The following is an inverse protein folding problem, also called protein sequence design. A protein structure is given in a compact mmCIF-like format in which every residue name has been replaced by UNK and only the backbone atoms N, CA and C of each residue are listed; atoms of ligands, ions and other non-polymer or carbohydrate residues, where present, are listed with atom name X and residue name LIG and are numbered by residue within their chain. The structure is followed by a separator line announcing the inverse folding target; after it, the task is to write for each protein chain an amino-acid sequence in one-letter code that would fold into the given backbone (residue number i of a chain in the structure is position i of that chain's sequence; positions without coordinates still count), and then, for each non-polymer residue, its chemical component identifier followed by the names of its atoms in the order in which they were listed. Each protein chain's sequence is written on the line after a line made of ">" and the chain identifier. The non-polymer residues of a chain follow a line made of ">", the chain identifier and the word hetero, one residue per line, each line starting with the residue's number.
data_IF_447110971451
#
_entry.id   IF_447110971451
#
_cell.length_a   1.000
_cell.length_b   1.000
_cell.length_c   1.000
_cell.angle_alpha   90.00
_cell.angle_beta   90.00
_cell.angle_gamma   90.00
#
_symmetry.space_group_name_H-M   'P 1'
#
loop_
_entity.id
_entity.type
_entity.pdbx_description
1 polymer ?
#
# COMPACT_ATOMS: atom_id res chain seq x y z
N UNK A 1 6.68 -2.84 5.58
CA UNK A 1 5.11 -2.92 5.20
C UNK A 1 5.10 -3.90 3.71
N UNK A 2 5.69 -3.60 2.56
CA UNK A 2 5.33 -4.02 1.32
C UNK A 2 5.40 -5.80 1.20
N UNK A 3 6.07 -6.06 2.13
CA UNK A 3 6.32 -7.88 2.35
C UNK A 3 5.01 -8.43 3.04
N UNK A 4 4.79 -7.36 3.82
CA UNK A 4 3.11 -7.44 5.23
C UNK A 4 2.22 -8.14 3.79
N UNK A 5 1.87 -6.80 3.15
CA UNK A 5 1.08 -6.77 2.44
C UNK A 5 1.19 -7.64 0.85
N UNK A 6 2.27 -8.32 0.49
CA UNK A 6 2.04 -9.33 -0.25
C UNK A 6 2.36 -10.71 0.20
N UNK A 7 2.19 -10.67 1.58
CA UNK A 7 1.93 -11.97 2.43
C UNK A 7 0.68 -11.77 2.89
N UNK A 8 -0.25 -12.38 1.82
CA UNK A 8 -1.81 -12.54 2.13
C UNK A 8 -2.60 -13.63 1.97
N UNK A 9 -3.39 -14.07 2.41
CA UNK A 9 -4.16 -14.96 2.16
C UNK A 9 -4.64 -15.19 0.92
N UNK A 10 -5.30 -14.01 0.79
CA UNK A 10 -6.18 -13.76 -0.78
C UNK A 10 -5.32 -14.00 -2.31
N UNK A 11 -5.45 -14.28 -3.11
CA UNK A 11 -4.54 -14.71 -4.62
C UNK A 11 -4.06 -12.81 -4.69
N UNK A 12 -3.12 -12.54 -5.07
CA UNK A 12 -2.19 -11.49 -5.65
C UNK A 12 -3.02 -10.80 -7.00
N UNK A 13 -3.73 -11.50 -7.61
CA UNK A 13 -4.69 -11.32 -8.67
C UNK A 13 -6.34 -10.23 -8.17
N UNK A 14 -6.63 -10.38 -6.85
CA UNK A 14 -7.57 -9.74 -6.35
C UNK A 14 -7.37 -8.24 -5.49
N UNK A 15 -5.91 -7.81 -5.75
CA UNK A 15 -5.93 -6.57 -5.10
C UNK A 15 -4.36 -5.72 -6.01
N UNK A 16 -4.63 -4.93 -5.57
CA UNK A 16 -3.43 -4.04 -6.19
C UNK A 16 -2.35 -3.14 -5.28
N UNK A 17 -1.52 -2.93 -5.58
CA UNK A 17 -0.64 -2.03 -4.60
C UNK A 17 0.13 -1.20 -5.32
N UNK A 18 -0.50 -0.01 -4.84
CA UNK A 18 -0.04 1.62 -5.08
C UNK A 18 0.75 2.09 -4.52
N UNK A 19 1.67 2.15 -4.95
CA UNK A 19 3.12 3.29 -3.85
C UNK A 19 3.78 4.41 -4.24
N UNK A 20 2.95 5.63 -3.39
CA UNK A 20 3.10 7.05 -3.87
C UNK A 20 4.25 7.70 -2.89
N UNK A 21 5.60 8.28 -3.70
CA UNK A 21 6.25 8.73 -3.40
C UNK A 21 5.76 10.60 -3.34
N UNK A 22 5.96 11.24 -2.08
CA UNK A 22 5.52 12.46 -2.04
C UNK A 22 6.34 13.62 -3.05
N UNK A 23 7.64 13.53 -2.63
CA UNK A 23 8.55 14.24 -3.07
C UNK A 23 9.76 13.77 -4.14
N UNK A 24 10.71 13.93 -4.48
CA UNK A 24 11.28 13.44 -5.43
C UNK A 24 12.32 11.79 -5.36
N UNK A 25 12.22 11.75 -3.98
CA UNK A 25 12.88 10.38 -3.64
C UNK A 25 12.02 9.27 -4.20
N UNK A 26 13.02 8.29 -4.66
CA UNK A 26 12.86 7.18 -4.81
C UNK A 26 13.14 6.00 -4.01
N UNK A 27 12.84 5.12 -3.50
CA UNK A 27 13.17 4.20 -2.43
C UNK A 27 14.01 3.07 -3.50
N UNK A 28 15.49 3.10 -2.85
CA UNK A 28 16.11 2.25 -4.07
C UNK A 28 15.97 1.07 -3.38
N UNK A 29 15.80 0.42 -2.26
CA UNK A 29 14.69 -0.59 -1.76
C UNK A 29 13.85 -1.28 -2.43
N UNK A 30 12.98 -0.93 -2.81
CA UNK A 30 11.74 -0.89 -3.73
C UNK A 30 12.38 -1.57 -5.15
N UNK A 31 13.36 -0.77 -5.93
CA UNK A 31 14.03 -1.39 -7.20
C UNK A 31 14.85 -2.28 -6.76
N UNK A 32 15.33 -2.64 -6.03
CA UNK A 32 15.91 -3.87 -5.85
C UNK A 32 15.25 -5.04 -5.39
N UNK A 33 13.59 -4.53 -4.62
CA UNK A 33 12.81 -5.50 -5.08
C UNK A 33 12.11 -5.95 -6.24
N UNK A 34 11.96 -4.81 -6.97
CA UNK A 34 11.08 -5.24 -8.41
C UNK A 34 12.39 -5.85 -9.17
N UNK A 35 13.52 -5.44 -9.12
CA UNK A 35 15.11 -6.06 -9.56
C UNK A 35 14.99 -7.50 -9.89
N UNK A 36 14.70 -8.05 -8.25
CA UNK A 36 14.83 -9.59 -7.68
C UNK A 36 13.27 -10.14 -8.34
N UNK A 37 12.14 -9.81 -8.31
CA UNK A 37 10.93 -9.96 -8.70
C UNK A 37 11.14 -10.72 -10.12
N UNK A 38 11.35 -9.66 -11.02
CA UNK A 38 11.46 -9.75 -12.57
C UNK A 38 12.73 -11.17 -12.79
N UNK A 39 13.35 -11.43 -12.55
CA UNK A 39 14.79 -12.26 -12.66
C UNK A 39 14.40 -13.49 -12.24
N UNK A 40 12.99 -13.78 -11.34
CA UNK A 40 12.71 -15.24 -10.68
C UNK A 40 11.13 -15.30 -11.70
N UNK A 41 10.73 -14.66 -12.32
CA UNK A 41 9.03 -14.50 -13.33
C UNK A 41 7.97 -14.09 -12.30
N UNK A 42 8.20 -14.02 -10.77
CA UNK A 42 6.83 -13.91 -10.37
C UNK A 42 6.19 -12.67 -10.38
N UNK A 43 4.77 -12.64 -10.30
CA UNK A 43 4.05 -11.54 -9.72
C UNK A 43 4.25 -10.32 -9.17
N UNK A 44 4.10 -9.04 -9.92
CA UNK A 44 4.46 -7.34 -9.66
C UNK A 44 4.64 -7.26 -8.43
N UNK A 45 5.90 -6.78 -7.14
CA UNK A 45 5.41 -6.65 -5.63
C UNK A 45 4.87 -5.41 -5.75
N UNK A 46 4.65 -4.92 -6.60
CA UNK A 46 3.84 -3.33 -6.88
C UNK A 46 3.34 -2.89 -8.21
N UNK A 47 2.07 -2.91 -8.47
CA UNK A 47 1.17 -3.03 -9.56
C UNK A 47 1.45 -1.57 -10.19
N UNK A 48 1.66 -0.47 -9.21
CA UNK A 48 2.02 1.06 -10.02
C UNK A 48 2.85 1.93 -8.74
N UNK A 49 4.35 2.37 -9.46
CA UNK A 49 4.24 3.48 -8.16
C UNK A 49 4.71 4.68 -8.88
N UNK A 50 4.19 5.56 -8.22
CA UNK A 50 3.92 7.11 -8.86
C UNK A 50 4.70 7.66 -7.69
N UNK A 51 5.99 8.95 -8.20
CA UNK A 51 6.44 10.03 -8.22
C UNK A 51 6.17 11.11 -8.04
N UNK A 52 5.35 11.81 -7.17
CA UNK A 52 4.62 13.19 -7.42
C UNK A 52 5.78 13.86 -7.54
N UNK A 53 7.01 14.10 -7.45
CA UNK A 53 8.13 15.01 -7.85
C UNK A 53 7.68 16.45 -7.18
N UNK A 54 7.36 16.55 -6.25
CA UNK A 54 7.33 17.80 -5.16
C UNK A 54 8.65 18.24 -4.76
N UNK A 55 8.86 19.67 -5.19
CA UNK A 55 10.12 20.10 -4.26
C UNK A 55 10.32 19.63 -3.15
N UNK A 56 11.80 19.83 -2.69
CA UNK A 56 12.21 20.33 -0.95
C UNK A 56 11.50 21.28 -0.73
N UNK A 57 10.78 21.32 0.47
CA UNK A 57 10.69 22.60 1.08
C UNK A 57 8.97 22.95 0.84
N UNK A 58 8.57 22.03 0.18
CA UNK A 58 6.89 22.32 -0.11
C UNK A 58 6.24 21.51 0.88
N UNK A 59 4.99 22.50 1.34
CA UNK A 59 4.66 21.33 2.64
C UNK A 59 3.94 20.12 2.62
N UNK A 60 3.92 19.23 3.50
CA UNK A 60 3.28 17.96 3.30
C UNK A 60 2.17 17.66 3.40
N UNK A 61 1.19 17.29 2.35
CA UNK A 61 -0.30 16.94 2.22
C UNK A 61 -0.44 15.71 2.04
N UNK A 62 -0.53 14.78 2.85
CA UNK A 62 -0.88 13.70 3.02
C UNK A 62 -2.36 13.37 1.80
N UNK A 63 -3.08 14.21 1.98
CA UNK A 63 -4.68 14.02 1.28
C UNK A 63 -4.47 14.15 -0.37
N UNK A 64 -3.22 15.22 -0.66
CA UNK A 64 -3.28 15.37 -1.75
C UNK A 64 -2.61 13.78 -2.60
N UNK A 65 -1.89 13.34 -1.96
CA UNK A 65 -1.29 12.04 -2.42
C UNK A 65 -2.33 10.86 -2.00
N UNK A 66 -2.95 11.04 -1.55
CA UNK A 66 -4.27 9.50 -0.97
C UNK A 66 -4.88 10.12 -2.22
N UNK A 67 -5.70 11.22 -2.66
CA UNK A 67 -6.15 11.57 -3.97
C UNK A 67 -5.56 11.06 -5.22
N UNK A 68 -4.00 11.26 -5.71
CA UNK A 68 -3.56 10.66 -6.64
C UNK A 68 -3.77 9.47 -6.16
N UNK A 69 -3.45 8.50 -5.53
CA UNK A 69 -4.28 6.72 -5.47
C UNK A 69 -5.06 6.82 -5.80
N UNK A 70 -6.30 6.92 -5.11
CA UNK A 70 -7.78 7.27 -5.31
C UNK A 70 -7.92 7.67 -6.82
N UNK A 71 -7.44 8.35 -7.31
CA UNK A 71 -7.63 8.56 -8.97
C UNK A 71 -6.72 7.43 -10.10
N UNK A 72 -6.33 6.94 -9.51
CA UNK A 72 -5.17 6.13 -10.23
C UNK A 72 -5.70 4.14 -10.15
N UNK A 73 -6.93 4.37 -8.93
CA UNK A 73 -7.07 2.80 -8.64
C UNK A 73 -8.19 2.19 -9.58
N UNK A 74 -7.96 1.29 -9.72
CA UNK A 74 -8.88 -0.01 -10.63
C UNK A 74 -9.71 -0.69 -9.75
N UNK A 75 -9.48 -1.06 -8.02
CA UNK A 75 -10.08 -1.83 -7.37
C UNK A 75 -11.83 -0.85 -6.88
N UNK A 76 -12.70 -1.46 -6.78
CA UNK A 76 -13.41 -1.32 -5.92
C UNK A 76 -13.48 -0.63 -4.37
N UNK A 77 -13.23 -1.23 -3.99
CA UNK A 77 -12.34 -0.92 -2.69
C UNK A 77 -11.06 -0.23 -2.19
N UNK A 78 -11.00 0.80 -1.86
CA UNK A 78 -9.80 1.59 -1.68
C UNK A 78 -9.37 1.54 -0.54
N UNK A 79 -8.33 1.02 0.18
CA UNK A 79 -7.85 1.11 1.47
C UNK A 79 -6.30 1.87 1.04
N UNK A 80 -6.12 2.72 2.25
CA UNK A 80 -5.11 3.65 2.14
C UNK A 80 -4.26 3.31 3.79
N UNK A 81 -3.12 3.20 3.41
CA UNK A 81 -1.89 2.43 4.40
C UNK A 81 -0.81 3.67 4.30
N UNK A 82 0.15 3.47 5.84
CA UNK A 82 1.16 4.22 5.80
C UNK A 82 2.54 3.22 5.35
N UNK A 83 3.49 3.58 5.17
CA UNK A 83 4.58 3.09 4.19
C UNK A 83 5.49 2.25 5.24
N UNK A 84 4.84 2.35 6.82
CA UNK A 84 5.60 1.65 8.11
C UNK A 84 4.72 0.80 8.45
N UNK A 85 3.46 0.46 7.90
CA UNK A 85 2.31 -0.23 8.33
C UNK A 85 2.80 -1.79 8.56
N UNK A 86 2.54 -2.45 9.42
CA UNK A 86 2.55 -4.07 9.18
C UNK A 86 1.03 -4.72 9.81
N UNK A 87 0.51 -5.75 8.79
CA UNK A 87 -0.47 -6.75 8.98
C UNK A 87 -0.40 -7.57 8.81
N UNK A 88 -1.45 -8.24 9.59
CA UNK A 88 -2.26 -9.98 9.30
C UNK A 88 -1.75 -9.91 7.93
N UNK A 89 -1.34 -11.88 7.49
CA UNK A 89 -1.91 -12.08 6.13
C UNK A 89 -2.99 -12.28 6.09
N UNK A 90 -3.96 -12.35 7.03
CA UNK A 90 -5.64 -12.51 6.57
C UNK A 90 -6.03 -10.75 6.91
N UNK A 91 -5.26 -9.55 6.92
CA UNK A 91 -5.94 -7.94 6.67
C UNK A 91 -6.76 -7.82 5.17
N UNK A 92 -6.32 -8.29 4.39
CA UNK A 92 -7.18 -8.08 3.06
C UNK A 92 -8.69 -8.68 2.95
N UNK A 93 -8.38 -9.86 3.33
CA UNK A 93 -9.82 -11.18 3.31
C UNK A 93 -10.48 -10.49 4.61
N UNK A 94 -10.34 -9.85 5.30
CA UNK A 94 -11.30 -9.23 6.54
C UNK A 94 -11.64 -8.12 6.22
N UNK A 95 -10.91 -7.21 5.24
CA UNK A 95 -11.75 -6.34 5.08
C UNK A 95 -12.59 -6.08 4.28
N UNK A 96 -12.46 -7.08 2.91
CA UNK A 96 -13.29 -7.87 2.02
C UNK A 96 -14.62 -7.98 2.60
N UNK A 97 -14.76 -9.41 3.21
CA UNK A 97 -15.74 -10.02 4.40
C UNK A 97 -16.45 -8.74 5.17
N UNK A 98 -15.76 -7.48 5.39
CA UNK A 98 -16.74 -6.80 6.13
C UNK A 98 -17.53 -6.08 5.69
N UNK A 99 -16.95 -5.33 4.15
CA UNK A 99 -17.79 -4.71 3.36
C UNK A 99 -18.80 -5.55 2.54
N UNK A 100 -18.54 -6.75 1.92
CA UNK A 100 -19.57 -7.59 1.50
C UNK A 100 -20.54 -7.77 2.51
N UNK A 101 -20.25 -8.00 3.48
CA UNK A 101 -21.31 -7.22 4.58
C UNK A 101 -22.08 -6.79 5.24
N UNK A 102 -21.82 -5.59 4.83
CA UNK A 102 -22.89 -4.71 4.91
C UNK A 102 -21.99 -3.41 3.89
N UNK A 103 -23.25 -3.02 2.90
CA UNK A 103 -23.35 -2.53 1.68
C UNK A 103 -22.51 -0.91 1.68
N UNK A 104 -22.91 -0.26 2.85
CA UNK A 104 -22.80 1.27 3.15
C UNK A 104 -22.01 1.21 4.41
N UNK A 105 -20.99 1.04 4.83
CA UNK A 105 -19.82 1.33 6.09
C UNK A 105 -18.67 1.80 5.55
N UNK A 106 -18.15 2.38 5.75
CA UNK A 106 -16.52 3.27 6.14
C UNK A 106 -16.22 2.27 7.54
N UNK A 107 -14.63 1.40 6.93
CA UNK A 107 -14.20 0.71 7.68
C UNK A 107 -12.95 1.85 8.68
N UNK A 108 -12.71 2.28 9.64
CA UNK A 108 -11.89 3.02 10.14
C UNK A 108 -10.91 1.73 10.65
N UNK A 109 -10.22 2.00 10.15
CA UNK A 109 -8.81 0.98 10.38
C UNK A 109 -7.54 1.59 11.76
N UNK A 110 -7.96 1.04 12.86
CA UNK A 110 -7.30 1.57 13.94
C UNK A 110 -5.13 0.93 13.77
N UNK A 111 -4.36 1.56 14.25
CA UNK A 111 -3.04 1.51 14.17
C UNK A 111 -2.93 1.50 15.43
N UNK A 112 -2.48 0.04 16.09
CA UNK A 112 -1.32 0.06 17.54
C UNK A 112 -0.09 -0.24 17.04
N UNK A 113 0.77 0.98 17.46
CA UNK A 113 2.12 1.53 17.37
C UNK A 113 2.51 0.63 18.70
N UNK A 114 3.67 0.22 18.30
CA UNK A 114 4.64 -0.54 19.12
C UNK A 114 5.70 0.74 19.25
N UNK A 115 6.38 1.15 20.47
CA UNK A 115 7.24 1.87 20.84
C UNK A 115 8.76 0.69 21.10
N UNK A 116 8.53 -0.04 20.73
CA UNK A 116 10.13 -1.04 20.94
C UNK A 116 10.57 -0.83 19.19
N UNK A 117 11.83 -0.37 19.77
CA UNK A 117 12.95 -0.09 18.50
C UNK A 117 13.15 -1.66 17.69
N UNK A 118 13.08 -2.57 18.40
CA UNK A 118 13.60 -3.68 17.87
C UNK A 118 12.10 -4.01 16.58
N UNK A 119 11.30 -3.64 16.68
CA UNK A 119 10.11 -4.22 15.78
C UNK A 119 9.94 -3.10 15.10
#
# INVERSE_FOLDING_TARGET
>A
MLHYINDQTIPRSDYEIIWIEYFTKRAREIDDFLEKNREVGADPFIDSWIIMGLPPGTYYHKHLMYNVGITVSKGKIVVVCDSDTMVKPTFLQSIIETIEGSKDIVLHLDEVRNVEKKF
#
